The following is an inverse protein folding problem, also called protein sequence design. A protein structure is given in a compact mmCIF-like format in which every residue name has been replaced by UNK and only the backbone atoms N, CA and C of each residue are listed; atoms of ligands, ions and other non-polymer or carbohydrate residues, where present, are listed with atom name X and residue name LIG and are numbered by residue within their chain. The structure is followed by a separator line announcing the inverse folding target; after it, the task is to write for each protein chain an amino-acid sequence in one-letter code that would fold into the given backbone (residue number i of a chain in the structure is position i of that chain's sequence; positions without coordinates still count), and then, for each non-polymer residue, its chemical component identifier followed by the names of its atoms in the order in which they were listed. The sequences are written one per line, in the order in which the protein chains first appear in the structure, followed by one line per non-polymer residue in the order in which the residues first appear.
data_IF_767623207782
#
_entry.id   IF_767623207782
#
_cell.length_a   1.000
_cell.length_b   1.000
_cell.length_c   1.000
_cell.angle_alpha   90.00
_cell.angle_beta   90.00
_cell.angle_gamma   90.00
#
_symmetry.space_group_name_H-M   'P 1'
#
loop_
_entity.id
_entity.type
_entity.pdbx_description
1 polymer ?
#
# COMPACT_ATOMS: atom_id res chain seq x y z
N UNK A 1 8.46 -14.79 9.22
CA UNK A 1 8.34 -14.40 10.48
C UNK A 1 7.30 -13.15 9.68
N UNK A 2 6.27 -12.67 10.74
CA UNK A 2 5.19 -11.58 10.57
C UNK A 2 4.80 -10.72 11.76
N UNK A 3 3.97 -9.66 11.46
CA UNK A 3 2.93 -8.86 12.68
C UNK A 3 1.90 -9.39 12.58
N UNK A 4 1.48 -9.62 13.68
CA UNK A 4 -0.09 -9.22 14.39
C UNK A 4 -0.17 -8.08 14.60
N UNK A 5 -1.22 -7.48 13.81
CA UNK A 5 -1.49 -5.83 13.82
C UNK A 5 -3.34 -5.93 13.98
N UNK A 6 -3.27 -5.30 14.96
CA UNK A 6 -4.92 -5.38 15.51
C UNK A 6 -5.64 -3.83 15.48
N UNK A 7 -6.97 -4.20 14.71
CA UNK A 7 -7.29 -2.93 14.51
C UNK A 7 -7.84 -2.35 15.36
N UNK A 8 -7.29 -0.64 15.25
CA UNK A 8 -7.47 0.32 16.08
C UNK A 8 -8.88 0.76 16.00
N UNK A 9 -9.70 0.94 15.37
CA UNK A 9 -11.60 1.60 15.14
C UNK A 9 -12.42 0.50 15.62
N UNK A 10 -12.41 -0.06 16.69
CA UNK A 10 -13.43 -0.81 17.26
C UNK A 10 -14.93 -0.07 16.99
N UNK A 11 -16.22 -0.99 16.53
CA UNK A 11 -17.44 -0.22 16.94
C UNK A 11 -18.00 -0.65 18.00
N UNK A 12 -19.13 -0.28 18.62
CA UNK A 12 -20.01 -0.57 19.85
C UNK A 12 -19.65 -2.02 20.13
N UNK A 13 -19.44 -2.67 19.47
CA UNK A 13 -20.09 -4.33 19.42
C UNK A 13 -18.46 -5.08 20.09
N UNK A 14 -17.06 -3.80 19.21
CA UNK A 14 -15.75 -4.33 19.50
C UNK A 14 -15.05 -4.56 18.10
N UNK A 15 -15.31 -4.69 16.99
CA UNK A 15 -15.84 -5.43 15.75
C UNK A 15 -15.01 -4.63 15.03
N UNK A 16 -14.64 -3.25 14.60
CA UNK A 16 -14.20 -2.24 13.91
C UNK A 16 -12.32 -2.47 13.41
N UNK A 17 -12.44 -2.05 12.40
CA UNK A 17 -10.55 -2.34 12.05
C UNK A 17 -10.59 -4.12 12.03
N UNK A 18 -10.11 -4.71 10.78
CA UNK A 18 -10.01 -6.31 10.18
C UNK A 18 -8.30 -5.78 11.55
N UNK A 19 -8.57 -7.06 12.28
CA UNK A 19 -7.04 -7.88 12.61
C UNK A 19 -6.16 -8.34 11.59
N UNK A 20 -5.14 -8.37 11.39
CA UNK A 20 -4.44 -8.46 10.16
C UNK A 20 -2.79 -8.89 10.31
N UNK A 21 -2.42 -10.34 9.96
CA UNK A 21 -1.35 -11.13 10.07
C UNK A 21 -0.43 -10.63 8.84
N UNK A 22 0.45 -9.38 8.73
CA UNK A 22 1.65 -9.18 7.61
C UNK A 22 2.65 -9.86 7.63
N UNK A 23 3.03 -10.56 6.70
CA UNK A 23 4.18 -10.86 6.46
C UNK A 23 5.36 -10.00 5.06
N UNK A 24 6.44 -10.05 5.13
CA UNK A 24 7.32 -9.42 4.04
C UNK A 24 8.05 -10.56 3.43
N UNK A 25 8.13 -10.40 1.97
CA UNK A 25 8.38 -11.53 1.26
C UNK A 25 10.34 -11.91 1.19
N UNK A 26 11.32 -10.04 1.57
CA UNK A 26 12.44 -10.10 2.17
C UNK A 26 12.57 -10.25 3.56
N UNK A 27 13.42 -10.65 4.21
CA UNK A 27 13.94 -10.38 5.32
C UNK A 27 14.34 -9.29 5.77
N UNK A 28 15.36 -9.02 5.41
CA UNK A 28 16.00 -7.31 5.44
C UNK A 28 14.64 -6.30 5.41
N UNK A 29 13.75 -6.05 4.92
CA UNK A 29 12.66 -5.45 4.66
C UNK A 29 11.51 -5.75 5.70
N UNK A 30 11.40 -6.76 6.29
CA UNK A 30 11.09 -7.55 7.23
C UNK A 30 11.47 -6.94 8.92
N UNK A 31 13.04 -7.29 9.12
CA UNK A 31 13.98 -6.88 9.90
C UNK A 31 14.15 -4.92 10.25
N UNK A 32 13.59 -4.11 9.28
CA UNK A 32 13.69 -3.17 9.22
C UNK A 32 12.63 -2.48 9.36
N UNK A 33 11.40 -3.33 9.11
CA UNK A 33 9.86 -3.16 9.62
C UNK A 33 9.78 -3.05 11.03
N UNK A 34 10.31 -4.41 11.79
CA UNK A 34 10.65 -4.73 13.00
C UNK A 34 11.36 -3.36 13.66
N UNK A 35 12.45 -3.36 13.62
CA UNK A 35 13.12 -2.22 13.86
C UNK A 35 12.22 -1.15 14.01
N UNK A 36 11.76 -0.60 12.79
CA UNK A 36 10.54 0.17 13.04
C UNK A 36 9.62 0.60 14.28
N UNK A 37 9.01 -0.88 14.27
CA UNK A 37 7.83 -0.89 15.03
C UNK A 37 8.08 -0.91 16.75
N UNK A 38 9.56 -1.38 16.81
CA UNK A 38 10.03 -1.28 18.05
C UNK A 38 10.72 0.16 18.76
N UNK A 39 10.87 0.75 17.74
CA UNK A 39 11.09 2.07 18.14
C UNK A 39 10.02 2.78 17.97
N UNK A 40 8.91 2.50 17.77
CA UNK A 40 7.37 3.09 17.90
C UNK A 40 7.00 2.52 19.23
N UNK A 41 7.07 1.27 19.45
CA UNK A 41 6.46 0.46 20.68
C UNK A 41 7.42 1.10 22.11
N UNK A 42 8.73 1.82 22.04
CA UNK A 42 9.14 2.02 23.22
C UNK A 42 8.90 3.35 23.48
N UNK A 43 8.76 4.27 22.27
CA UNK A 43 8.99 5.64 22.33
C UNK A 43 7.43 5.97 23.35
N UNK A 44 7.77 6.82 24.51
CA UNK A 44 7.10 8.06 25.84
C UNK A 44 6.02 8.62 24.90
N UNK A 45 6.54 9.26 23.12
CA UNK A 45 5.97 10.13 22.83
C UNK A 45 4.38 9.93 22.16
N UNK A 46 3.67 10.57 22.52
CA UNK A 46 2.02 10.89 22.22
C UNK A 46 2.27 10.06 20.17
N UNK A 47 1.12 9.85 19.69
CA UNK A 47 0.85 9.97 18.97
C UNK A 47 0.46 11.27 17.83
N UNK A 48 0.17 12.13 18.47
CA UNK A 48 0.35 13.58 18.42
C UNK A 48 1.52 14.24 18.10
N UNK A 49 2.63 14.29 19.13
CA UNK A 49 3.94 14.50 18.84
C UNK A 49 4.53 13.17 18.26
N UNK A 50 4.24 12.73 17.45
CA UNK A 50 4.98 11.81 16.49
C UNK A 50 4.31 12.54 14.91
N UNK A 51 2.97 13.15 14.73
CA UNK A 51 2.87 13.61 13.72
C UNK A 51 3.17 14.77 13.52
N UNK A 52 3.72 15.30 14.95
CA UNK A 52 4.16 17.06 14.90
C UNK A 52 5.66 17.03 14.32
N UNK A 53 6.39 15.75 15.06
CA UNK A 53 7.94 15.75 14.67
C UNK A 53 8.11 15.48 13.21
N UNK A 54 7.09 14.70 12.91
CA UNK A 54 7.14 14.33 11.00
C UNK A 54 6.64 15.92 10.30
N UNK A 55 5.47 16.42 10.74
CA UNK A 55 5.39 17.65 10.23
C UNK A 55 6.68 18.82 10.29
N UNK A 56 7.65 18.83 11.27
CA UNK A 56 8.54 19.45 11.46
C UNK A 56 9.35 19.39 10.61
N UNK A 57 10.31 17.58 10.36
CA UNK A 57 10.90 17.81 9.98
C UNK A 57 11.07 17.76 8.22
N UNK A 58 9.25 17.17 7.97
CA UNK A 58 9.44 17.58 6.50
C UNK A 58 9.28 19.18 5.79
N UNK A 59 9.08 20.15 7.06
CA UNK A 59 8.89 21.33 6.63
C UNK A 59 10.32 22.03 6.43
N UNK A 60 10.92 21.21 7.19
CA UNK A 60 12.60 21.52 7.15
C UNK A 60 13.28 21.13 6.27
N UNK A 61 13.10 19.56 5.65
CA UNK A 61 13.53 18.69 4.34
C UNK A 61 12.79 19.64 3.28
N UNK A 62 12.20 19.99 2.97
CA UNK A 62 10.84 20.77 1.80
C UNK A 62 10.74 22.25 2.18
N UNK A 63 11.06 23.19 2.45
CA UNK A 63 11.22 24.25 3.36
C UNK A 63 9.65 25.25 1.52
N UNK A 64 9.73 24.58 0.67
CA UNK A 64 9.14 25.35 -0.56
C UNK A 64 7.81 24.67 -0.38
N UNK A 65 7.78 23.29 0.09
CA UNK A 65 6.56 22.80 -0.69
C UNK A 65 5.46 23.23 0.09
N UNK A 66 4.05 23.62 -0.64
CA UNK A 66 3.05 23.99 0.22
C UNK A 66 2.17 22.97 0.98
N UNK A 67 2.45 21.46 0.63
CA UNK A 67 1.29 20.50 1.37
C UNK A 67 2.64 19.61 1.78
N UNK A 68 2.70 19.29 3.03
CA UNK A 68 3.72 18.60 3.52
C UNK A 68 3.13 17.17 3.54
N UNK A 69 4.43 15.91 3.34
CA UNK A 69 4.25 14.67 4.08
C UNK A 69 3.55 14.36 5.24
N UNK A 70 2.39 13.58 5.33
CA UNK A 70 1.85 13.40 6.92
C UNK A 70 1.75 11.60 7.00
N UNK A 71 1.79 10.73 8.47
CA UNK A 71 1.58 9.53 7.87
C UNK A 71 0.56 8.95 7.17
N UNK A 72 -0.71 10.21 6.93
CA UNK A 72 -1.81 9.28 5.57
C UNK A 72 -1.27 9.40 4.45
N UNK A 73 -0.47 10.28 4.49
CA UNK A 73 0.26 10.34 3.09
C UNK A 73 1.27 8.98 2.69
N UNK A 74 2.18 8.36 3.85
CA UNK A 74 2.47 7.47 3.78
C UNK A 74 2.11 6.09 3.50
N UNK A 75 0.33 5.98 4.10
CA UNK A 75 -0.18 5.17 3.74
C UNK A 75 -1.19 5.08 2.82
N UNK A 76 -1.02 6.19 1.65
CA UNK A 76 -1.49 6.57 0.48
C UNK A 76 -0.41 5.92 -0.41
N UNK A 77 0.69 6.01 -0.35
CA UNK A 77 2.00 5.65 -0.68
C UNK A 77 1.97 4.32 -1.25
N UNK A 78 2.09 3.70 0.03
CA UNK A 78 1.39 2.25 0.29
C UNK A 78 0.23 1.87 -0.44
N UNK A 79 -0.72 2.21 -0.26
CA UNK A 79 -1.92 2.03 -1.43
C UNK A 79 -2.08 2.05 -3.11
N UNK A 80 -1.27 3.32 -3.20
CA UNK A 80 -0.62 3.74 -4.64
C UNK A 80 -0.05 2.18 -5.10
N UNK A 81 1.33 2.28 -4.56
CA UNK A 81 2.36 0.83 -4.38
C UNK A 81 1.55 -0.31 -5.35
N UNK A 82 0.48 -1.02 -3.73
CA UNK A 82 -0.92 -2.10 -3.76
C UNK A 82 -0.86 -1.84 -5.36
N UNK A 83 -1.86 -0.91 -5.25
CA UNK A 83 -2.51 -0.98 -6.73
C UNK A 83 -1.44 -1.26 -7.86
N UNK A 84 -0.56 -0.52 -8.40
CA UNK A 84 0.15 -0.75 -9.23
C UNK A 84 0.71 -2.48 -9.37
N UNK A 85 1.08 -2.99 -8.07
CA UNK A 85 1.34 -4.18 -8.32
C UNK A 85 0.36 -5.59 -8.89
N UNK A 86 -0.89 -5.10 -9.32
CA UNK A 86 -2.05 -5.41 -9.72
C UNK A 86 -2.92 -6.67 -8.49
N UNK A 87 -2.98 -6.61 -7.24
CA UNK A 87 -2.98 -7.27 -6.31
C UNK A 87 -4.79 -7.30 -6.12
N UNK A 88 -5.61 -8.58 -5.62
CA UNK A 88 -6.71 -8.40 -5.55
C UNK A 88 -6.90 -7.38 -4.61
N UNK A 89 -8.11 -6.75 -4.37
CA UNK A 89 -8.66 -6.16 -4.08
C UNK A 89 -9.39 -6.16 -2.42
N UNK A 90 -9.65 -7.28 -2.52
CA UNK A 90 -9.89 -7.94 -0.82
C UNK A 90 -8.77 -8.15 -0.38
N UNK A 91 -7.34 -8.72 -0.79
CA UNK A 91 -6.14 -8.80 -0.29
C UNK A 91 -5.54 -7.39 0.31
N UNK A 92 -5.69 -6.41 -1.07
CA UNK A 92 -5.19 -5.01 -0.61
C UNK A 92 -6.28 -4.08 0.65
N UNK A 93 -7.20 -4.63 0.95
CA UNK A 93 -8.23 -4.22 1.89
C UNK A 93 -8.24 -4.63 3.40
N UNK A 94 -7.75 -5.96 3.31
CA UNK A 94 -7.09 -6.70 4.21
C UNK A 94 -5.62 -5.87 4.85
N UNK A 95 -4.48 -6.30 3.73
CA UNK A 95 -2.96 -5.79 4.60
C UNK A 95 -3.36 -4.03 4.94
N UNK A 96 -4.16 -2.99 4.10
CA UNK A 96 -4.76 -1.97 4.80
C UNK A 96 -5.34 -1.72 6.16
N UNK A 97 -6.00 -2.95 6.27
CA UNK A 97 -6.63 -3.06 7.61
C UNK A 97 -8.08 -2.48 7.41
N UNK A 98 -8.80 -2.88 6.20
CA UNK A 98 -9.90 -2.00 6.14
C UNK A 98 -11.04 -3.21 5.70
N UNK A 99 -12.02 -3.34 6.33
CA UNK A 99 -13.45 -4.63 6.25
C UNK A 99 -14.22 -4.30 5.11
N UNK A 100 -13.81 -3.80 3.97
CA UNK A 100 -14.25 -3.41 2.86
C UNK A 100 -13.82 -2.90 1.82
N UNK A 101 -13.78 -3.45 0.43
CA UNK A 101 -13.13 -2.94 -0.60
C UNK A 101 -13.30 -1.36 -0.89
N UNK A 102 -14.67 -1.06 -0.66
CA UNK A 102 -14.94 0.18 -1.06
C UNK A 102 -13.80 1.40 -0.12
N UNK A 103 -13.25 0.63 0.63
CA UNK A 103 -12.12 1.61 1.44
C UNK A 103 -11.22 1.87 0.84
N UNK A 104 -10.89 0.83 -0.01
CA UNK A 104 -9.31 1.12 -0.41
C UNK A 104 -9.53 1.73 -1.79
N UNK A 105 -10.51 2.19 -2.37
CA UNK A 105 -10.69 3.35 -3.48
C UNK A 105 -10.55 4.63 -3.15
N UNK A 106 -10.12 4.61 -2.18
CA UNK A 106 -9.71 5.86 -1.79
C UNK A 106 -8.39 6.42 -1.08
N UNK A 107 -7.65 4.96 -1.25
CA UNK A 107 -5.90 5.19 -1.27
C UNK A 107 -5.20 5.50 -2.67
N UNK A 108 -4.34 6.35 -2.85
CA UNK A 108 -3.61 6.04 -3.81
C UNK A 108 -3.72 5.74 -5.33
N UNK A 109 -3.32 6.30 -6.14
CA UNK A 109 -3.49 6.19 -7.32
C UNK A 109 -2.01 4.88 -7.93
N UNK A 110 -2.35 4.21 -8.98
CA UNK A 110 -1.24 3.48 -9.74
C UNK A 110 -0.23 4.13 -9.96
N UNK A 111 -0.58 5.03 -10.91
CA UNK A 111 0.07 6.04 -11.35
C UNK A 111 1.70 6.70 -11.08
N UNK A 112 0.88 6.96 -9.41
CA UNK A 112 1.96 7.22 -8.59
C UNK A 112 2.55 6.25 -7.67
N UNK A 113 2.93 5.38 -8.03
CA UNK A 113 3.55 4.47 -7.57
C UNK A 113 4.99 4.70 -7.89
N UNK A 114 5.62 4.42 -6.41
CA UNK A 114 7.25 4.81 -6.64
C UNK A 114 7.76 2.93 -7.19
N UNK A 115 8.87 3.42 -7.97
CA UNK A 115 9.96 1.90 -8.33
C UNK A 115 10.38 1.38 -7.09
N UNK A 116 9.99 0.66 -6.80
CA UNK A 116 10.69 0.72 -4.98
C UNK A 116 11.99 -0.29 -4.72
N UNK A 117 12.51 0.07 -3.37
CA UNK A 117 13.80 -0.40 -3.37
C UNK A 117 13.48 -1.41 -1.88
N UNK A 118 12.00 -1.60 -1.77
CA UNK A 118 11.22 -1.81 0.04
C UNK A 118 10.41 -2.69 -1.18
N UNK A 119 10.04 -4.24 -0.08
CA UNK A 119 8.99 -5.08 -0.62
C UNK A 119 8.09 -4.55 -0.20
N UNK A 120 7.11 -5.22 -0.94
CA UNK A 120 5.22 -4.95 -0.30
C UNK A 120 5.23 -5.92 1.16
N UNK A 121 4.41 -5.34 1.90
CA UNK A 121 3.63 -6.25 2.98
C UNK A 121 2.29 -7.45 2.40
N UNK A 122 2.43 -8.25 2.56
CA UNK A 122 1.95 -9.27 2.12
C UNK A 122 1.21 -9.80 3.28
N UNK A 123 -0.20 -10.22 2.88
CA UNK A 123 -1.02 -11.34 3.82
C UNK A 123 -0.06 -12.50 4.34
N UNK A 124 -0.69 -12.85 5.72
CA UNK A 124 0.45 -14.57 5.92
C UNK A 124 -0.18 -15.66 5.04
N UNK A 125 0.20 -16.20 4.87
CA UNK A 125 -0.68 -17.51 3.93
C UNK A 125 -1.69 -18.24 4.91
N UNK A 126 -1.99 -18.35 5.60
CA UNK A 126 -3.14 -18.54 6.41
C UNK A 126 -4.27 -17.36 6.64
N UNK A 127 -3.97 -15.89 6.08
CA UNK A 127 -4.76 -14.98 6.79
C UNK A 127 -6.27 -15.25 6.39
N UNK A 128 -7.24 -15.15 7.79
CA UNK A 128 -8.37 -15.11 7.24
C UNK A 128 -8.84 -13.70 6.75
N UNK A 129 -9.29 -13.79 5.18
CA UNK A 129 -9.75 -12.58 4.48
C UNK A 129 -11.25 -12.80 4.89
N UNK A 130 -12.41 -13.55 5.04
CA UNK A 130 -13.55 -13.37 5.70
C UNK A 130 -14.47 -12.23 5.88
N UNK A 131 -13.64 -11.71 6.97
CA UNK A 131 -13.84 -10.30 7.59
C UNK A 131 -14.09 -8.89 6.68
N UNK A 132 -13.82 -9.19 5.70
CA UNK A 132 -13.30 -8.48 4.11
C UNK A 132 -14.44 -8.49 3.47
N UNK A 133 -15.54 -7.09 3.66
CA UNK A 133 -16.78 -7.60 2.51
C UNK A 133 -16.37 -6.96 1.32
N UNK A 134 -16.98 -7.15 0.15
CA UNK A 134 -16.87 -7.33 -1.42
C UNK A 134 -17.88 -6.07 -1.84
N UNK A 135 -17.29 -4.68 -2.20
CA UNK A 135 -18.40 -4.22 -2.47
C UNK A 135 -19.06 -4.22 -3.71
N UNK A 136 -20.43 -4.23 -3.89
CA UNK A 136 -21.69 -4.23 -5.08
C UNK A 136 -21.21 -3.86 -6.13
N UNK A 137 -20.75 -2.23 -5.93
CA UNK A 137 -20.13 -1.61 -6.84
C UNK A 137 -19.02 -2.61 -7.92
N UNK A 138 -18.80 -2.36 -9.13
CA UNK A 138 -18.38 -3.55 -10.04
C UNK A 138 -16.77 -3.10 -9.41
N UNK A 139 -15.73 -4.65 -9.77
CA UNK A 139 -14.42 -4.77 -9.21
C UNK A 139 -14.01 -3.05 -9.64
N UNK A 140 -12.83 -2.43 -9.02
CA UNK A 140 -12.48 -1.13 -9.03
C UNK A 140 -11.86 -0.74 -10.33
N UNK A 141 -11.67 0.36 -10.85
CA UNK A 141 -11.34 0.51 -11.98
C UNK A 141 -9.84 -0.42 -12.80
N UNK A 142 -9.33 0.27 -11.80
CA UNK A 142 -7.89 0.04 -11.71
C UNK A 142 -7.35 -1.69 -11.59
N UNK A 143 -8.50 -2.34 -10.95
CA UNK A 143 -8.07 -4.15 -10.68
C UNK A 143 -8.59 -4.79 -12.11
N UNK A 144 -7.38 -4.85 -12.89
CA UNK A 144 -7.62 -5.93 -13.81
C UNK A 144 -7.68 -7.76 -13.54
N UNK A 145 -8.28 -8.19 -14.05
CA UNK A 145 -7.88 -10.13 -13.02
C UNK A 145 -6.94 -10.31 -14.32
N UNK A 146 -5.68 -9.87 -15.17
CA UNK A 146 -5.03 -10.41 -15.67
C UNK A 146 -3.59 -10.02 -14.19
N UNK A 147 -3.31 -11.52 -14.61
CA UNK A 147 -2.07 -10.96 -13.67
C UNK A 147 -0.78 -9.78 -14.33
N UNK A 148 -0.37 -8.85 -13.88
CA UNK A 148 0.78 -7.92 -14.77
C UNK A 148 2.39 -9.28 -15.22
N UNK A 149 1.60 -10.38 -16.07
CA UNK A 149 2.92 -11.31 -16.66
C UNK A 149 4.30 -10.64 -16.47
N UNK A 150 5.00 -11.23 -15.95
CA UNK A 150 6.70 -10.90 -15.32
C UNK A 150 6.95 -10.80 -17.17
N UNK A 151 7.99 -9.15 -17.35
CA UNK A 151 8.74 -9.52 -18.06
C UNK A 151 8.36 -10.13 -19.83
N UNK A 152 7.23 -9.23 -20.57
CA UNK A 152 8.03 -9.34 -22.04
C UNK A 152 7.43 -7.82 -22.02
N UNK A 153 8.68 -7.27 -22.35
CA UNK A 153 8.42 -5.56 -23.47
C UNK A 153 7.76 -5.82 -24.42
N UNK A 154 6.76 -5.12 -24.98
CA UNK A 154 6.76 -5.45 -26.57
C UNK A 154 7.53 -4.76 -27.35
N UNK A 155 8.23 -5.85 -28.03
CA UNK A 155 8.73 -5.42 -29.18
C UNK A 155 8.60 -4.77 -30.28
N UNK A 156 8.95 -3.39 -30.30
CA UNK A 156 8.63 -2.68 -31.32
C UNK A 156 8.74 -2.82 -32.11
N UNK A 157 7.26 -3.05 -32.53
CA UNK A 157 7.87 -3.78 -34.75
C UNK A 157 7.91 -1.63 -35.15
N UNK A 158 8.68 -1.30 -35.39
CA UNK A 158 9.64 -0.69 -36.47
C UNK A 158 9.17 -1.29 -37.35
N UNK A 159 8.10 -1.21 -38.48
CA UNK A 159 8.02 -1.23 -39.95
C UNK A 159 8.15 0.10 -40.55
N UNK A 160 9.42 0.18 -41.21
CA UNK A 160 10.06 1.45 -42.39
C UNK A 160 9.18 1.39 -43.52
N UNK A 161 8.62 2.38 -43.60
CA UNK A 161 8.40 3.41 -45.25
C UNK A 161 8.01 3.00 -46.18
N UNK A 162 6.91 2.87 -47.14
CA UNK A 162 6.73 2.75 -48.79
C UNK A 162 8.09 3.23 -49.39
N UNK A 163 8.17 2.34 -50.55
CA UNK A 163 8.90 2.29 -51.88
C UNK A 163 8.48 3.78 -52.47
N UNK A 164 9.42 4.71 -52.88
CA UNK A 164 9.38 5.93 -54.12
C UNK A 164 8.62 4.92 -55.39
N UNK A 165 8.25 5.29 -55.91
CA UNK A 165 7.99 4.75 -57.43
C UNK A 165 8.70 6.12 -58.56
N UNK A 166 9.90 5.60 -58.98
CA UNK A 166 10.48 6.40 -60.06
C UNK A 166 10.05 5.79 -61.83
#
# INVERSE_FOLDING_TARGET
EGFHIIGAKKDDQGIRGADRDITFPNQTDFELAAKAVDLYRHSHRSAAAIRDTLREQCRQLWPRRKVQPTLRSLRHQMGSNLKASGIDPRLMAYIMGHRSTRSIERYGDRRTATKRSFSLPCAAPNADLSKVRISRKSKPVWYSAEPAAKGVSPKSTHQQTKPRTV
#
